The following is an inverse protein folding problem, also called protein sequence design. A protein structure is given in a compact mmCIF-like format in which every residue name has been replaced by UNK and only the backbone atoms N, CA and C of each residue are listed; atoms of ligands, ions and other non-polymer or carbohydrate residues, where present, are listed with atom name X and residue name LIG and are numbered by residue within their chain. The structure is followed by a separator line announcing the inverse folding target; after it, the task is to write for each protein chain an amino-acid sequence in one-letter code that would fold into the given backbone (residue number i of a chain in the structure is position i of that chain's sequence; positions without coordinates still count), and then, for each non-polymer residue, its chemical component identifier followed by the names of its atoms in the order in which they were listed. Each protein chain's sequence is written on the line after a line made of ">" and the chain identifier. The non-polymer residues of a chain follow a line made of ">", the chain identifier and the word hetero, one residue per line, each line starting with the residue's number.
data_IF_751076122165
#
_entry.id   IF_751076122165
#
_cell.length_a   1.000
_cell.length_b   1.000
_cell.length_c   1.000
_cell.angle_alpha   90.00
_cell.angle_beta   90.00
_cell.angle_gamma   90.00
#
_symmetry.space_group_name_H-M   'P 1'
#
loop_
_entity.id
_entity.type
_entity.pdbx_description
1 polymer ?
#
# COMPACT_ATOMS: atom_id res chain seq x y z
N UNK A 1 -16.99 -11.30 23.58
CA UNK A 1 -17.12 -10.25 22.97
C UNK A 1 -16.17 -8.68 23.40
N UNK A 2 -15.04 -8.47 23.13
CA UNK A 2 -14.60 -7.27 23.85
C UNK A 2 -15.28 -5.65 23.46
N UNK A 3 -15.65 -5.02 24.16
CA UNK A 3 -16.43 -3.83 24.12
C UNK A 3 -15.96 -2.82 23.15
N UNK A 4 -16.29 -2.52 22.12
CA UNK A 4 -15.44 -1.33 21.50
C UNK A 4 -15.46 -0.34 22.35
N UNK A 5 -13.65 0.34 22.40
CA UNK A 5 -13.43 1.44 23.01
C UNK A 5 -14.25 2.67 22.36
N UNK A 6 -14.56 3.48 23.55
CA UNK A 6 -14.83 4.54 23.40
C UNK A 6 -13.64 5.74 22.89
N UNK A 7 -13.84 5.65 21.56
CA UNK A 7 -13.18 6.30 20.58
C UNK A 7 -12.18 5.39 19.48
N UNK A 8 -11.59 5.98 18.16
CA UNK A 8 -10.56 5.65 17.65
C UNK A 8 -9.20 4.94 18.34
N UNK A 9 -9.08 3.81 18.88
CA UNK A 9 -7.94 3.41 19.46
C UNK A 9 -7.22 2.95 18.62
N UNK A 10 -6.67 3.09 17.39
CA UNK A 10 -6.17 2.81 16.26
C UNK A 10 -5.72 4.48 15.73
N UNK A 11 -5.84 5.51 15.65
CA UNK A 11 -5.72 6.56 15.37
C UNK A 11 -4.80 6.84 17.03
N UNK A 12 -5.77 6.87 17.86
CA UNK A 12 -5.24 7.37 19.31
C UNK A 12 -3.64 6.51 19.43
N UNK A 13 -3.60 5.68 19.26
CA UNK A 13 -1.75 4.38 19.53
C UNK A 13 -1.12 5.12 18.06
N UNK A 14 -1.74 5.78 16.73
CA UNK A 14 -0.53 6.41 15.96
C UNK A 14 -0.06 7.32 16.14
N UNK A 15 -1.07 8.51 16.86
CA UNK A 15 -0.38 9.80 17.33
C UNK A 15 0.63 9.25 18.60
N UNK A 16 0.15 8.61 19.42
CA UNK A 16 1.12 8.13 20.52
C UNK A 16 2.26 7.28 20.12
N UNK A 17 2.54 6.46 19.14
CA UNK A 17 3.63 6.08 18.40
C UNK A 17 4.29 7.23 17.23
N UNK A 18 3.73 7.99 16.72
CA UNK A 18 4.61 9.03 15.96
C UNK A 18 5.02 10.27 17.50
N UNK A 19 4.33 10.39 18.38
CA UNK A 19 4.59 11.08 19.49
C UNK A 19 6.32 10.28 19.97
N UNK A 20 6.36 9.24 20.54
CA UNK A 20 7.43 8.30 21.00
C UNK A 20 8.62 7.89 19.87
N UNK A 21 8.38 7.81 18.73
CA UNK A 21 9.35 7.44 17.92
C UNK A 21 9.63 8.69 17.08
N UNK A 22 9.05 9.68 16.90
CA UNK A 22 9.10 10.83 15.84
C UNK A 22 9.84 10.51 14.47
N UNK A 23 10.98 10.76 14.01
CA UNK A 23 11.82 10.30 13.31
C UNK A 23 12.01 8.85 12.65
N UNK A 24 12.35 8.05 13.35
CA UNK A 24 12.49 6.21 13.95
C UNK A 24 11.17 5.40 13.49
N UNK A 25 10.17 6.46 13.38
CA UNK A 25 8.79 5.74 12.95
C UNK A 25 8.36 5.28 11.53
N UNK A 26 8.21 4.37 11.03
CA UNK A 26 8.03 3.66 9.79
C UNK A 26 6.77 3.37 10.03
N UNK A 27 5.59 3.84 9.23
CA UNK A 27 4.15 4.01 8.78
C UNK A 27 4.11 3.59 7.76
N UNK A 28 3.26 1.88 7.35
CA UNK A 28 3.19 1.48 6.24
C UNK A 28 1.49 0.95 6.22
N UNK A 29 0.36 2.01 5.46
CA UNK A 29 -0.52 2.13 5.30
C UNK A 29 -1.59 0.97 4.21
N UNK A 30 -1.31 0.06 4.38
CA UNK A 30 -2.04 -1.23 3.48
C UNK A 30 -3.53 -1.25 3.77
N UNK A 31 -4.21 -0.31 4.00
CA UNK A 31 -5.16 -0.30 3.69
C UNK A 31 -5.87 1.43 3.21
N UNK A 32 -7.36 1.52 3.81
CA UNK A 32 -7.77 2.53 3.10
C UNK A 32 -7.01 3.98 4.26
N UNK A 33 -7.14 5.11 3.68
CA UNK A 33 -5.97 5.80 4.98
C UNK A 33 -6.95 6.65 5.55
N UNK A 34 -8.21 6.49 6.18
CA UNK A 34 -9.09 6.92 7.17
C UNK A 34 -8.56 7.08 8.59
N UNK A 35 -7.20 6.08 9.12
CA UNK A 35 -6.49 6.16 10.06
C UNK A 35 -6.20 7.38 10.06
N UNK A 36 -4.86 7.24 9.04
CA UNK A 36 -3.85 8.24 9.11
C UNK A 36 -4.42 9.47 8.88
N UNK A 37 -5.32 10.02 7.54
CA UNK A 37 -6.32 10.86 7.66
C UNK A 37 -6.35 11.96 9.11
N UNK A 38 -7.15 11.30 9.57
CA UNK A 38 -7.59 11.16 11.20
C UNK A 38 -6.73 11.58 12.44
N UNK A 39 -5.52 11.08 12.23
CA UNK A 39 -4.33 11.22 13.08
C UNK A 39 -3.88 12.81 12.69
N UNK A 40 -3.60 12.72 11.33
CA UNK A 40 -3.02 14.19 10.71
C UNK A 40 -4.08 15.29 11.33
N UNK A 41 -5.51 15.36 10.85
CA UNK A 41 -6.13 16.19 11.88
C UNK A 41 -5.97 16.48 13.18
N UNK A 42 -6.10 14.96 14.07
CA UNK A 42 -6.04 15.70 15.06
C UNK A 42 -4.63 16.42 15.85
N UNK A 43 -3.59 15.49 15.13
CA UNK A 43 -2.23 15.90 15.73
C UNK A 43 -1.33 16.08 14.69
N UNK A 44 -1.00 17.04 13.92
CA UNK A 44 -0.42 17.16 12.77
C UNK A 44 1.50 17.44 13.43
N UNK A 45 0.96 18.40 14.38
CA UNK A 45 2.15 18.23 14.93
C UNK A 45 2.99 16.91 15.05
N UNK A 46 2.82 16.08 15.98
CA UNK A 46 3.16 14.31 15.92
C UNK A 46 2.89 13.86 14.73
N UNK A 47 2.14 14.17 13.43
CA UNK A 47 1.98 13.42 12.54
C UNK A 47 3.39 13.79 11.28
N UNK A 48 3.33 14.96 11.27
CA UNK A 48 4.45 15.49 10.22
C UNK A 48 6.15 15.04 10.29
N UNK A 49 6.38 14.68 11.43
CA UNK A 49 7.80 14.71 11.77
C UNK A 49 7.96 12.86 11.63
N UNK A 50 7.18 12.04 11.84
CA UNK A 50 6.92 10.21 11.50
C UNK A 50 8.60 10.27 10.35
N UNK A 51 9.14 9.08 10.37
CA UNK A 51 10.35 9.26 9.66
C UNK A 51 9.96 9.00 7.83
N UNK A 52 9.14 7.44 7.78
CA UNK A 52 8.89 7.17 6.81
C UNK A 52 7.63 7.24 6.39
N UNK A 53 6.10 7.64 5.41
CA UNK A 53 5.25 6.92 5.19
C UNK A 53 4.98 6.42 3.74
N UNK A 54 4.74 5.10 4.38
CA UNK A 54 4.86 4.66 2.74
C UNK A 54 2.74 3.94 2.54
N UNK A 55 2.48 4.14 1.32
CA UNK A 55 0.94 3.92 1.41
C UNK A 55 1.03 2.70 0.36
N UNK A 56 0.62 1.76 0.33
CA UNK A 56 -0.31 0.79 -0.61
C UNK A 56 -1.20 1.49 -1.13
N UNK A 57 -1.98 1.70 -2.68
CA UNK A 57 -3.15 2.26 -2.81
C UNK A 57 -2.40 3.19 -4.75
N UNK A 58 -3.53 3.22 -4.74
CA UNK A 58 -3.82 3.95 -6.20
C UNK A 58 -3.40 3.40 -7.04
N UNK A 59 -3.68 4.58 -8.31
CA UNK A 59 -3.29 4.06 -10.24
C UNK A 59 -3.36 5.49 -10.79
N UNK A 60 -1.83 5.55 -10.98
CA UNK A 60 -1.23 6.86 -11.64
C UNK A 60 -1.90 6.94 -13.01
N UNK A 61 -0.71 5.96 -13.46
CA UNK A 61 -0.70 5.81 -15.16
C UNK A 61 -1.31 4.31 -15.32
N UNK A 62 -2.14 3.50 -14.83
CA UNK A 62 -2.59 2.42 -14.87
C UNK A 62 -4.52 2.60 -14.39
N UNK A 63 -5.08 1.28 -15.50
CA UNK A 63 -6.80 1.28 -14.61
C UNK A 63 -6.40 1.02 -12.82
N UNK A 64 -7.63 0.92 -12.64
CA UNK A 64 -7.98 0.96 -11.29
C UNK A 64 -8.39 -1.07 -11.25
N UNK A 65 -8.49 -1.10 -10.29
CA UNK A 65 -8.92 -2.68 -9.93
C UNK A 65 -10.61 -2.74 -9.10
N UNK A 66 -10.79 -2.01 -8.59
CA UNK A 66 -12.36 -1.65 -8.57
C UNK A 66 -13.32 -1.14 -9.64
N UNK A 67 -12.49 0.41 -10.08
CA UNK A 67 -13.27 0.69 -11.43
C UNK A 67 -12.40 1.24 -12.39
N UNK A 68 -12.75 1.58 -13.37
CA UNK A 68 -11.86 2.04 -14.55
C UNK A 68 -10.68 3.04 -14.34
N UNK A 69 -10.99 3.68 -12.95
CA UNK A 69 -9.85 4.95 -12.50
C UNK A 69 -9.48 4.51 -11.42
N UNK A 70 -10.21 3.95 -10.28
CA UNK A 70 -9.78 3.69 -8.70
C UNK A 70 -8.99 2.64 -8.41
N UNK A 71 -7.97 2.61 -7.57
CA UNK A 71 -8.27 1.53 -6.98
C UNK A 71 -8.46 1.14 -5.99
N UNK A 72 -8.44 -0.21 -5.08
CA UNK A 72 -9.52 -0.02 -3.44
C UNK A 72 -9.36 0.19 -2.89
N UNK A 73 -8.10 0.56 -1.75
CA UNK A 73 -8.13 1.49 -0.70
C UNK A 73 -7.69 2.79 -1.46
N UNK A 74 -7.83 3.84 -2.30
CA UNK A 74 -7.98 4.97 -2.39
C UNK A 74 -10.17 5.17 -2.91
N UNK A 75 -10.96 4.33 -3.22
CA UNK A 75 -12.14 4.11 -3.64
C UNK A 75 -12.76 3.97 -2.07
N UNK A 76 -12.14 3.43 -1.76
CA UNK A 76 -12.36 2.77 0.02
C UNK A 76 -13.05 3.91 1.07
N UNK A 77 -12.60 4.67 0.75
CA UNK A 77 -12.11 6.01 1.55
C UNK A 77 -11.46 7.24 0.70
N UNK A 78 -11.80 7.97 -0.06
CA UNK A 78 -11.59 8.53 -1.03
C UNK A 78 -11.33 10.22 -0.46
N UNK A 79 -12.26 10.66 0.38
CA UNK A 79 -12.05 12.02 1.43
C UNK A 79 -10.92 12.13 2.41
N UNK A 80 -10.56 10.94 2.81
CA UNK A 80 -9.42 10.61 3.40
C UNK A 80 -7.82 11.01 2.46
N UNK A 81 -7.99 10.13 1.28
CA UNK A 81 -6.94 9.60 0.70
C UNK A 81 -6.95 10.98 0.23
N UNK A 82 -7.69 11.79 -0.55
CA UNK A 82 -7.56 13.21 -0.83
C UNK A 82 -6.39 14.12 0.22
N UNK A 83 -7.50 14.30 1.47
CA UNK A 83 -7.12 14.93 2.81
C UNK A 83 -5.26 14.34 3.20
N UNK A 84 -5.16 13.33 3.04
CA UNK A 84 -3.45 12.97 3.24
C UNK A 84 -2.97 12.94 2.13
N UNK A 85 -3.16 13.00 0.61
CA UNK A 85 -2.26 13.66 -0.53
C UNK A 85 -1.97 14.83 -0.71
N UNK A 86 -2.95 15.73 0.27
CA UNK A 86 -2.84 17.33 0.21
C UNK A 86 -2.35 17.63 1.33
N UNK A 87 -2.15 16.89 2.30
CA UNK A 87 -1.62 17.47 3.69
C UNK A 87 0.33 17.65 3.53
N UNK A 88 0.72 17.51 2.97
CA UNK A 88 2.10 18.21 2.16
C UNK A 88 3.24 17.40 3.42
N UNK A 89 2.22 15.87 3.77
CA UNK A 89 3.51 15.08 4.01
C UNK A 89 3.98 14.42 3.15
N UNK A 90 5.54 14.23 3.52
CA UNK A 90 6.08 13.44 2.71
C UNK A 90 5.74 11.90 2.61
N UNK A 91 5.70 11.16 1.78
CA UNK A 91 5.50 9.88 1.50
C UNK A 91 5.49 9.24 0.15
N UNK A 92 5.54 7.51 0.19
CA UNK A 92 6.05 7.14 -1.15
C UNK A 92 4.25 6.17 -1.03
N UNK A 93 4.06 6.56 -2.60
CA UNK A 93 2.54 5.93 -2.64
C UNK A 93 3.32 4.34 -3.71
N UNK A 94 3.06 3.13 -3.27
CA UNK A 94 2.97 1.94 -4.30
C UNK A 94 1.90 1.65 -4.63
N UNK A 95 1.46 2.19 -5.47
CA UNK A 95 0.21 1.79 -6.31
C UNK A 95 0.50 0.31 -7.75
N UNK A 96 -0.81 0.38 -8.03
CA UNK A 96 -1.35 -1.08 -9.00
C UNK A 96 0.11 -0.25 -10.19
N UNK A 97 0.64 0.95 -10.46
CA UNK A 97 1.82 0.78 -11.65
C UNK A 97 2.94 0.24 -11.27
N UNK A 98 3.08 -0.62 -9.93
CA UNK A 98 4.15 -1.21 -9.58
C UNK A 98 3.38 -2.58 -9.37
N UNK A 99 2.83 -2.69 -8.19
CA UNK A 99 2.18 -3.38 -7.84
C UNK A 99 1.65 -4.74 -8.62
N UNK A 100 0.89 -4.88 -9.69
CA UNK A 100 0.57 -5.82 -10.89
C UNK A 100 1.47 -6.35 -11.63
N UNK A 101 3.22 -6.13 -11.58
CA UNK A 101 4.29 -6.26 -12.01
C UNK A 101 5.07 -7.24 -11.14
N UNK A 102 4.41 -7.68 -9.82
CA UNK A 102 5.11 -8.13 -9.07
C UNK A 102 4.10 -9.57 -8.26
N UNK A 103 4.08 -10.01 -9.43
CA UNK A 103 3.06 -11.73 -9.87
C UNK A 103 3.63 -12.62 -8.65
N UNK A 104 2.86 -13.39 -8.09
CA UNK A 104 3.24 -14.55 -7.01
C UNK A 104 2.52 -15.90 -8.16
N UNK A 105 2.87 -16.94 -8.36
CA UNK A 105 2.13 -18.27 -9.26
C UNK A 105 2.06 -19.60 -8.35
N UNK A 106 1.30 -19.87 -8.79
CA UNK A 106 1.06 -21.47 -7.79
C UNK A 106 2.28 -22.23 -8.29
N UNK A 107 3.30 -22.25 -9.08
CA UNK A 107 4.53 -22.44 -9.09
C UNK A 107 5.52 -22.04 -7.85
N UNK A 108 5.46 -20.61 -7.68
CA UNK A 108 5.87 -20.13 -6.35
C UNK A 108 5.80 -20.63 -4.91
N UNK A 109 4.19 -21.09 -4.87
CA UNK A 109 4.08 -21.90 -3.38
C UNK A 109 3.79 -22.77 -3.54
N UNK A 110 4.22 -23.93 -4.64
CA UNK A 110 4.41 -25.67 -4.42
C UNK A 110 5.39 -25.88 -3.30
N UNK A 111 6.58 -25.06 -3.08
CA UNK A 111 7.21 -25.44 -2.28
C UNK A 111 6.50 -25.69 -0.51
N UNK A 112 5.90 -24.42 -0.46
CA UNK A 112 5.14 -23.93 1.02
C UNK A 112 4.07 -25.01 1.40
N UNK A 113 3.24 -25.98 0.24
CA UNK A 113 2.42 -26.42 0.20
C UNK A 113 3.03 -27.63 0.88
N UNK A 114 4.31 -28.31 -0.12
CA UNK A 114 5.50 -29.53 0.27
C UNK A 114 5.92 -29.61 1.45
N UNK A 115 5.82 -28.49 2.26
CA UNK A 115 6.50 -28.12 3.38
C UNK A 115 6.51 -29.44 4.87
N UNK A 116 5.46 -29.65 4.61
CA UNK A 116 4.47 -30.18 5.77
C UNK A 116 4.61 -29.55 7.12
N UNK A 117 4.61 -28.42 6.70
CA UNK A 117 4.61 -27.20 8.05
C UNK A 117 3.21 -26.83 8.30
N UNK A 118 2.50 -26.86 9.42
CA UNK A 118 1.16 -25.74 9.23
C UNK A 118 1.51 -24.71 8.83
N UNK A 119 2.33 -23.87 9.32
CA UNK A 119 2.48 -22.79 8.88
C UNK A 119 2.59 -22.77 7.33
N UNK A 120 3.34 -23.23 6.62
CA UNK A 120 3.72 -23.23 4.93
C UNK A 120 2.03 -23.76 4.83
N UNK A 121 1.54 -24.83 5.07
CA UNK A 121 0.27 -25.55 4.18
C UNK A 121 -0.91 -23.94 4.62
N UNK A 122 -1.12 -23.79 5.84
CA UNK A 122 -1.92 -22.89 5.92
C UNK A 122 -1.64 -21.95 4.96
N UNK A 123 -0.95 -21.43 4.84
CA UNK A 123 -0.38 -20.09 3.82
C UNK A 123 -0.30 -20.39 2.71
N UNK A 124 0.01 -21.22 2.22
CA UNK A 124 -0.18 -22.01 0.84
C UNK A 124 -1.82 -22.22 0.83
N UNK A 125 -2.92 -22.37 1.08
CA UNK A 125 -3.84 -22.75 1.31
C UNK A 125 -4.36 -21.08 1.05
N UNK A 126 -3.76 -20.10 1.90
CA UNK A 126 -4.90 -19.13 1.51
C UNK A 126 -4.43 -17.95 0.30
N UNK A 127 -3.20 -18.21 -0.02
CA UNK A 127 -2.57 -17.62 -0.85
C UNK A 127 -3.50 -18.23 -2.28
N UNK A 128 -3.29 -19.82 -2.51
CA UNK A 128 -4.58 -20.05 -3.39
C UNK A 128 -5.59 -19.76 -3.63
N UNK A 129 -6.77 -19.53 -2.39
CA UNK A 129 -7.73 -18.93 -2.30
C UNK A 129 -7.90 -17.35 -2.81
N UNK A 130 -6.54 -16.50 -2.60
CA UNK A 130 -6.39 -15.35 -3.02
C UNK A 130 -6.10 -15.50 -4.59
N UNK A 131 -5.60 -16.59 -5.04
CA UNK A 131 -5.34 -16.71 -7.16
C UNK A 131 -6.11 -17.09 -7.15
N UNK A 132 -7.36 -17.79 -6.65
CA UNK A 132 -8.68 -18.04 -7.77
C UNK A 132 -9.77 -16.47 -7.63
N UNK A 133 -9.65 -15.81 -7.26
CA UNK A 133 -10.66 -14.41 -6.99
C UNK A 133 -9.56 -14.17 -8.37
N UNK A 134 -8.23 -13.69 -8.23
CA UNK A 134 -7.36 -13.22 -9.98
C UNK A 134 -7.85 -13.66 -10.96
N UNK A 135 -7.87 -15.27 -10.85
CA UNK A 135 -8.36 -16.00 -12.19
C UNK A 135 -9.82 -15.28 -12.43
N UNK A 136 -10.67 -14.87 -11.45
CA UNK A 136 -11.94 -14.72 -11.91
C UNK A 136 -11.91 -13.19 -12.41
N UNK A 137 -10.80 -12.46 -12.07
CA UNK A 137 -11.25 -10.91 -11.88
C UNK A 137 -9.90 -10.17 -12.70
N UNK A 138 -9.10 -10.98 -12.92
CA UNK A 138 -7.53 -10.35 -13.81
C UNK A 138 -6.77 -11.76 -14.45
N UNK A 139 -7.53 -12.88 -15.24
CA UNK A 139 -6.97 -13.71 -15.39
C UNK A 139 -5.37 -13.52 -16.28
N UNK A 140 -5.55 -12.49 -16.87
CA UNK A 140 -4.26 -12.05 -17.75
C UNK A 140 -2.76 -11.84 -17.27
N UNK A 141 -2.83 -11.80 -15.52
CA UNK A 141 -1.78 -11.90 -14.59
C UNK A 141 -1.37 -13.12 -14.37
N UNK A 142 -1.95 -13.89 -14.51
CA UNK A 142 -1.33 -15.53 -14.30
C UNK A 142 -0.60 -15.99 -12.55
N UNK A 143 -1.03 -15.55 -11.71
CA UNK A 143 -1.33 -15.56 -10.37
C UNK A 143 -1.71 -14.42 -9.10
N UNK A 144 -1.42 -14.08 -8.21
CA UNK A 144 -2.04 -12.97 -7.57
C UNK A 144 -0.45 -12.22 -7.59
N UNK A 145 -1.25 -10.42 -7.20
CA UNK A 145 -0.40 -9.49 -7.39
C UNK A 145 0.13 -9.53 -6.09
N UNK A 146 1.13 -9.16 -5.26
CA UNK A 146 1.69 -8.46 -3.96
C UNK A 146 1.90 -7.72 -3.85
N UNK A 147 0.57 -6.68 -3.24
CA UNK A 147 0.40 -5.36 -3.35
C UNK A 147 1.16 -5.12 -1.96
N UNK A 148 0.51 -5.53 -0.68
CA UNK A 148 1.38 -4.56 0.65
C UNK A 148 2.55 -5.44 1.08
N UNK A 149 2.67 -6.61 0.35
CA UNK A 149 4.28 -7.09 0.80
C UNK A 149 5.34 -6.27 -0.06
N UNK A 150 4.89 -5.48 -1.71
CA UNK A 150 5.56 -5.15 -1.73
C UNK A 150 5.51 -3.61 -1.14
N UNK A 151 4.45 -2.88 -0.91
CA UNK A 151 4.60 -1.72 -0.17
C UNK A 151 5.90 -1.70 1.34
N UNK A 152 5.71 -2.86 2.03
CA UNK A 152 6.51 -3.21 3.34
C UNK A 152 8.05 -3.48 2.81
N UNK A 153 8.16 -4.11 1.64
CA UNK A 153 9.16 -3.86 1.13
C UNK A 153 10.41 -2.72 0.64
N UNK A 154 9.26 -1.89 0.00
CA UNK A 154 9.75 -0.70 0.18
C UNK A 154 10.02 0.32 0.60
N UNK A 155 9.21 0.13 1.99
CA UNK A 155 9.40 0.37 3.48
C UNK A 155 11.02 0.61 3.96
N UNK A 156 11.03 -1.03 3.80
CA UNK A 156 12.59 -1.67 4.44
C UNK A 156 13.80 -1.05 3.45
N UNK A 157 13.05 -1.23 2.00
CA UNK A 157 14.35 -0.88 1.21
C UNK A 157 13.70 0.01 -0.21
N UNK A 158 14.20 1.42 -0.25
CA UNK A 158 13.46 2.03 -1.46
C UNK A 158 13.86 1.91 -2.64
N UNK A 159 14.88 1.17 -2.62
CA UNK A 159 15.91 1.24 -3.99
C UNK A 159 15.06 0.09 -4.63
N UNK A 160 14.07 -0.82 -4.15
CA UNK A 160 13.59 -2.03 -5.19
C UNK A 160 12.38 -1.12 -6.28
N UNK A 161 11.98 0.17 -6.15
CA UNK A 161 11.08 0.79 -6.53
C UNK A 161 12.27 2.47 -7.48
N UNK A 162 11.87 2.49 -9.27
CA UNK A 162 11.85 3.69 -9.27
C UNK A 162 10.82 5.00 -8.78
N UNK A 163 10.52 6.08 -8.68
CA UNK A 163 9.42 7.10 -8.17
C UNK A 163 9.77 8.19 -8.73
N UNK A 164 8.98 8.18 -8.69
CA UNK A 164 8.91 10.32 -9.75
C UNK A 164 7.89 11.48 -8.00
N UNK A 165 8.35 12.11 -8.45
CA UNK A 165 7.78 13.20 -7.26
C UNK A 165 6.77 13.81 -7.76
N UNK A 166 5.55 13.48 -7.51
CA UNK A 166 4.49 14.73 -8.02
C UNK A 166 3.60 15.05 -6.08
N UNK A 167 2.78 16.24 -6.52
CA UNK A 167 1.80 16.56 -5.55
C UNK A 167 0.85 15.81 -5.97
N UNK A 168 -0.16 14.67 -5.39
CA UNK A 168 -0.97 14.38 -6.18
C UNK A 168 -2.87 15.01 -5.37
N UNK A 169 -3.75 14.57 -5.97
CA UNK A 169 -5.11 14.85 -5.37
C UNK A 169 -5.88 13.01 -5.58
N UNK A 170 -6.89 12.86 -5.14
CA UNK A 170 -7.74 11.71 -5.51
C UNK A 170 -9.36 12.90 -6.17
N UNK A 171 -10.03 12.48 -7.05
CA UNK A 171 -10.89 12.80 -7.70
C UNK A 171 -11.99 11.95 -6.47
N UNK A 172 -12.85 13.22 -6.31
CA UNK A 172 -13.57 13.21 -5.45
C UNK A 172 -15.41 12.99 -6.05
N UNK A 173 -15.28 13.26 -7.59
CA UNK A 173 -16.60 13.47 -7.82
C UNK A 173 -16.74 12.46 -9.18
N UNK A 174 -17.89 12.22 -9.44
CA UNK A 174 -18.45 11.61 -10.93
C UNK A 174 -18.16 10.23 -11.07
N UNK A 175 -18.10 9.87 -12.60
CA UNK A 175 -17.40 8.59 -12.79
C UNK A 175 -15.80 7.99 -11.99
N UNK A 176 -15.45 8.90 -12.16
CA UNK A 176 -13.84 8.47 -11.75
C UNK A 176 -13.32 8.92 -10.26
N UNK A 177 -14.43 8.51 -9.71
CA UNK A 177 -14.46 9.29 -7.74
C UNK A 177 -13.39 8.10 -7.42
N UNK A 178 -12.13 8.41 -6.52
CA UNK A 178 -11.04 7.52 -5.94
C UNK A 178 -10.03 7.16 -7.32
N UNK A 179 -9.85 7.95 -8.12
CA UNK A 179 -9.35 8.19 -8.93
C UNK A 179 -7.69 8.97 -8.28
N UNK A 180 -6.39 8.27 -8.41
CA UNK A 180 -5.74 9.42 -8.02
C UNK A 180 -4.99 9.95 -9.51
N UNK A 181 -4.85 11.41 -8.76
CA UNK A 181 -4.66 11.99 -10.27
C UNK A 181 -3.29 13.69 -9.57
N UNK A 182 -2.81 13.93 -10.81
CA UNK A 182 -1.98 15.31 -10.33
C UNK A 182 -2.79 16.02 -9.85
N UNK A 183 -2.48 16.53 -8.95
CA UNK A 183 -2.88 17.81 -8.64
C UNK A 183 -2.40 19.13 -9.92
N UNK A 184 -3.69 19.24 -10.39
CA UNK A 184 -2.69 20.61 -11.88
C UNK A 184 -2.58 21.59 -11.06
N UNK A 185 -3.37 22.62 -10.29
CA UNK A 185 -2.62 23.58 -9.48
C UNK A 185 -1.54 23.60 -8.63
N UNK A 186 -0.75 22.58 -8.63
CA UNK A 186 0.32 22.34 -8.03
C UNK A 186 1.84 21.17 -8.88
N UNK A 187 1.73 21.34 -10.26
CA UNK A 187 1.96 20.81 -11.23
C UNK A 187 3.67 21.27 -11.35
N UNK A 188 3.51 22.72 -10.99
CA UNK A 188 5.07 23.22 -11.26
C UNK A 188 5.31 24.01 -10.01
N UNK A 189 5.41 23.32 -8.70
CA UNK A 189 5.41 23.60 -7.55
C UNK A 189 6.59 22.78 -7.18
N UNK A 190 7.71 23.12 -6.92
CA UNK A 190 8.95 22.70 -6.54
C UNK A 190 9.04 21.69 -5.44
N UNK A 191 8.08 21.82 -4.60
CA UNK A 191 8.16 20.91 -3.35
C UNK A 191 6.82 19.83 -3.60
N UNK A 192 7.30 18.64 -3.61
CA UNK A 192 6.67 17.89 -4.29
C UNK A 192 6.56 16.58 -2.43
N UNK A 193 5.36 16.48 -2.52
CA UNK A 193 4.86 15.98 -1.46
C UNK A 193 5.07 14.25 -1.66
N UNK A 194 4.69 13.43 -2.63
CA UNK A 194 4.60 12.21 -2.83
C UNK A 194 5.51 11.66 -4.00
N UNK A 195 6.22 10.57 -3.49
CA UNK A 195 6.99 9.77 -3.97
C UNK A 195 6.37 8.61 -5.14
N UNK A 196 5.79 8.14 -5.92
CA UNK A 196 4.86 7.83 -6.73
C UNK A 196 6.13 7.42 -7.54
N UNK A 197 5.61 5.50 -6.83
CA UNK A 197 6.31 4.37 -7.29
C UNK A 197 5.73 3.78 -8.65
N UNK A 198 6.67 3.92 -10.27
CA UNK A 198 6.25 3.78 -11.41
C UNK A 198 7.42 2.71 -11.68
N UNK A 199 8.40 2.03 -11.39
CA UNK A 199 9.38 0.80 -11.91
C UNK A 199 9.68 0.29 -10.53
N UNK A 200 9.41 -1.36 -10.75
CA UNK A 200 9.85 -1.88 -9.70
C UNK A 200 10.96 -3.00 -10.26
N UNK A 201 11.61 -3.45 -9.65
CA UNK A 201 12.81 -4.62 -9.22
C UNK A 201 11.94 -5.85 -9.27
N UNK A 202 11.08 -6.57 -9.85
CA UNK A 202 10.28 -7.39 -9.71
C UNK A 202 10.98 -8.32 -8.86
N UNK A 203 12.11 -9.23 -10.16
CA UNK A 203 12.83 -9.88 -9.55
C UNK A 203 13.26 -10.27 -8.37
N UNK A 204 14.09 -9.18 -8.02
CA UNK A 204 14.80 -9.42 -7.06
C UNK A 204 13.43 -9.13 -5.99
N UNK A 205 12.60 -8.25 -5.73
CA UNK A 205 11.83 -8.73 -4.78
C UNK A 205 11.32 -10.13 -4.34
N UNK A 206 10.62 -10.28 -5.25
CA UNK A 206 9.87 -12.08 -5.27
C UNK A 206 11.28 -12.91 -4.66
N UNK A 207 12.21 -12.80 -5.01
CA UNK A 207 13.25 -13.29 -5.00
C UNK A 207 13.46 -13.27 -3.31
N UNK A 208 13.72 -12.43 -2.46
CA UNK A 208 13.93 -11.90 -1.21
C UNK A 208 12.35 -12.00 -0.72
N UNK A 209 10.94 -12.16 -1.20
CA UNK A 209 9.91 -12.43 -0.41
C UNK A 209 9.90 -14.04 -0.27
N UNK A 210 10.07 -14.81 -1.43
CA UNK A 210 10.06 -16.04 -1.28
C UNK A 210 11.45 -16.49 -0.09
N UNK A 211 12.19 -15.63 -0.26
CA UNK A 211 13.48 -16.66 0.96
C UNK A 211 12.91 -16.27 2.21
N UNK A 212 12.62 -15.07 2.34
CA UNK A 212 11.81 -14.72 3.75
C UNK A 212 10.84 -15.63 3.96
N UNK A 213 9.52 -15.71 3.28
CA UNK A 213 8.83 -16.64 3.20
C UNK A 213 8.93 -17.91 3.72
N UNK A 214 9.91 -18.74 2.79
CA UNK A 214 10.71 -19.52 3.34
C UNK A 214 10.86 -20.39 4.62
N UNK A 215 11.86 -19.24 4.65
CA UNK A 215 12.11 -19.54 6.69
C UNK A 215 11.40 -19.25 7.62
N UNK A 216 10.23 -18.80 7.22
CA UNK A 216 9.20 -18.57 8.69
C UNK A 216 8.23 -19.61 8.23
N UNK A 217 8.05 -20.17 7.10
CA UNK A 217 7.04 -20.94 6.80
C UNK A 217 6.97 -22.51 6.94
N UNK A 218 8.64 -22.69 7.04
CA UNK A 218 9.60 -24.44 6.97
C UNK A 218 10.30 -24.38 5.23
#
# INVERSE_FOLDING_TARGET
>A
GATPADGNAAVDYLIDAARTYGPDLVYVATGPLSNLALALERDAAAMMPIGRVVVMGGALTVPGNVSAGAEANMASAPEAADAVLRSGRKLTMVGLDVTHRVVLTRRDIAGWTGSGTMAGCAFASMVEHYMGSYEMNAPSLGGCALHDPLAVAVAIDPTLVGALGCNLRVDLLGEYRGRTICDERRLSDPDKSTLVALTVDAPRFLSEFKTRMTRVLG
#
